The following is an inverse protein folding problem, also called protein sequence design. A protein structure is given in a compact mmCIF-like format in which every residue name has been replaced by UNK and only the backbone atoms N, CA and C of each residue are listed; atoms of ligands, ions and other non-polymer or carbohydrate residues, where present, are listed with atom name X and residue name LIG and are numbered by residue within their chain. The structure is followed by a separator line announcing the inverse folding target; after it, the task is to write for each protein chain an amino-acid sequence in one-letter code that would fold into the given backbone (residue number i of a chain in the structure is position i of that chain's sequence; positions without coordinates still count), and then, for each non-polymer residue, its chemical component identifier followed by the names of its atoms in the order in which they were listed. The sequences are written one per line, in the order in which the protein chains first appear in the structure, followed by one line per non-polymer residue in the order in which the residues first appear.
data_IF_367113984517
#
_entry.id   IF_367113984517
#
_cell.length_a   1.000
_cell.length_b   1.000
_cell.length_c   1.000
_cell.angle_alpha   90.00
_cell.angle_beta   90.00
_cell.angle_gamma   90.00
#
_symmetry.space_group_name_H-M   'P 1'
#
loop_
_entity.id
_entity.type
_entity.pdbx_description
1 polymer ?
#
# COMPACT_ATOMS: atom_id res chain seq x y z
N UNK A 1 4.07 -3.25 -14.59
CA UNK A 1 4.09 -4.66 -14.26
C UNK A 1 2.35 -4.88 -15.36
N UNK A 2 2.71 -6.69 -15.43
CA UNK A 2 2.00 -6.81 -16.87
C UNK A 2 0.12 -7.08 -15.63
N UNK A 3 -0.87 -7.15 -16.62
CA UNK A 3 -2.10 -7.67 -15.59
C UNK A 3 -1.93 -9.34 -15.27
N UNK A 4 -1.48 -10.22 -15.65
CA UNK A 4 -0.43 -11.38 -15.49
C UNK A 4 -0.30 -11.28 -13.51
N UNK A 5 1.19 -10.60 -13.41
CA UNK A 5 1.27 -9.94 -11.82
C UNK A 5 0.21 -9.19 -11.23
N UNK A 6 -0.61 -8.60 -11.43
CA UNK A 6 -1.45 -8.33 -11.03
C UNK A 6 -2.63 -9.61 -10.75
N UNK A 7 -3.11 -9.90 -11.19
CA UNK A 7 -4.17 -11.70 -11.04
C UNK A 7 -3.58 -12.48 -10.57
N UNK A 8 -2.20 -13.02 -10.48
CA UNK A 8 -1.36 -13.17 -9.45
C UNK A 8 -1.32 -12.63 -8.36
N UNK A 9 -1.19 -11.85 -7.93
CA UNK A 9 -1.06 -10.96 -6.81
C UNK A 9 -2.17 -11.17 -6.10
N UNK A 10 -3.20 -10.56 -6.58
CA UNK A 10 -4.95 -10.79 -6.01
C UNK A 10 -5.22 -12.02 -5.64
N UNK A 11 -5.08 -13.17 -6.50
CA UNK A 11 -5.61 -14.56 -6.48
C UNK A 11 -4.43 -14.96 -4.84
N UNK A 12 -2.76 -14.80 -5.12
CA UNK A 12 -1.76 -15.12 -3.67
C UNK A 12 -2.59 -14.57 -2.50
N UNK A 13 -2.89 -13.09 -2.52
CA UNK A 13 -3.50 -12.70 -1.46
C UNK A 13 -5.14 -12.98 -0.91
N UNK A 14 -5.81 -13.39 -2.04
CA UNK A 14 -6.66 -14.42 -1.98
C UNK A 14 -7.15 -15.38 -0.95
N UNK A 15 -5.90 -16.33 -1.17
CA UNK A 15 -5.59 -17.70 -0.68
C UNK A 15 -5.21 -17.69 0.26
N UNK A 16 -3.95 -16.94 0.46
CA UNK A 16 -3.58 -16.57 1.96
C UNK A 16 -4.61 -16.11 2.88
N UNK A 17 -5.60 -15.07 2.73
CA UNK A 17 -6.58 -14.48 3.26
C UNK A 17 -7.42 -15.69 3.78
N UNK A 18 -7.88 -16.26 2.61
CA UNK A 18 -8.92 -17.53 3.11
C UNK A 18 -8.15 -18.68 3.84
N UNK A 19 -7.04 -19.13 3.89
CA UNK A 19 -6.36 -20.03 4.65
C UNK A 19 -6.23 -19.57 6.19
N UNK A 20 -5.72 -18.31 6.29
CA UNK A 20 -5.70 -17.85 7.77
C UNK A 20 -7.23 -17.08 8.22
N UNK A 21 -8.46 -17.60 7.78
CA UNK A 21 -9.57 -17.84 7.96
C UNK A 21 -9.84 -18.88 8.13
N UNK A 22 -9.35 -19.97 7.18
CA UNK A 22 -10.30 -21.24 7.47
C UNK A 22 -9.37 -21.55 8.72
N UNK A 23 -8.02 -21.72 8.73
CA UNK A 23 -7.40 -22.39 10.57
C UNK A 23 -7.75 -21.06 11.84
N UNK A 24 -8.21 -20.30 11.42
CA UNK A 24 -8.99 -19.64 12.45
C UNK A 24 -7.58 -18.81 12.83
N UNK A 25 -6.68 -18.59 12.52
CA UNK A 25 -5.48 -17.82 12.84
C UNK A 25 -5.83 -16.30 12.63
N UNK A 26 -5.16 -15.80 13.74
CA UNK A 26 -5.32 -14.29 13.23
C UNK A 26 -4.40 -13.63 11.96
N UNK A 27 -5.23 -12.60 10.90
CA UNK A 27 -4.67 -12.80 9.83
C UNK A 27 -3.15 -11.73 9.60
N UNK A 28 -2.14 -11.81 9.04
CA UNK A 28 -0.78 -10.98 9.25
C UNK A 28 -1.37 -9.73 8.58
N UNK A 29 -2.44 -9.24 7.79
CA UNK A 29 -2.62 -8.03 7.23
C UNK A 29 -3.56 -7.56 8.45
N UNK A 30 -3.55 -5.91 8.13
CA UNK A 30 -5.08 -5.22 8.75
C UNK A 30 -6.08 -5.55 8.78
N UNK A 31 -6.66 -5.77 9.99
CA UNK A 31 -7.45 -6.63 10.28
C UNK A 31 -8.88 -5.24 10.09
N UNK A 32 -8.75 -4.19 10.02
CA UNK A 32 -10.25 -3.36 9.64
C UNK A 32 -9.14 -2.73 8.33
N UNK A 33 -10.54 -2.33 8.45
CA UNK A 33 -10.98 -1.05 6.60
C UNK A 33 -10.42 0.37 6.95
N UNK A 34 -9.93 0.68 8.48
CA UNK A 34 -9.01 2.11 8.68
C UNK A 34 -7.86 1.60 7.85
N UNK A 35 -6.73 0.38 8.26
CA UNK A 35 -5.57 -0.15 8.12
C UNK A 35 -5.46 -0.04 6.66
N UNK A 36 -6.22 -0.70 5.99
CA UNK A 36 -6.37 -0.82 4.29
C UNK A 36 -6.40 0.51 3.83
N UNK A 37 -7.37 1.64 4.36
CA UNK A 37 -7.15 2.88 3.88
C UNK A 37 -5.79 3.39 4.24
N UNK A 38 -4.94 3.16 5.22
CA UNK A 38 -3.92 3.73 5.40
C UNK A 38 -2.55 3.61 4.32
N UNK A 39 -2.68 1.85 3.96
CA UNK A 39 -1.96 1.61 2.99
C UNK A 39 -2.02 2.21 1.34
N UNK A 40 -3.81 2.22 1.12
CA UNK A 40 -3.68 3.21 -0.12
C UNK A 40 -3.65 4.32 -0.44
N UNK A 41 -3.97 5.12 1.24
CA UNK A 41 -2.93 6.52 1.42
C UNK A 41 -1.77 6.90 1.24
N UNK A 42 -1.01 5.85 1.82
CA UNK A 42 0.81 5.55 1.24
C UNK A 42 0.89 5.34 -0.24
N UNK A 43 0.41 4.84 -0.89
CA UNK A 43 0.49 4.42 -2.16
C UNK A 43 0.18 5.61 -2.82
N UNK A 44 -1.19 6.18 -2.48
CA UNK A 44 -1.81 7.13 -3.31
C UNK A 44 -0.62 8.28 -3.34
N UNK A 45 -0.12 8.83 -1.92
CA UNK A 45 0.60 9.90 -1.68
C UNK A 45 1.95 9.78 -2.19
N UNK A 46 3.09 8.55 -2.46
CA UNK A 46 3.87 8.24 -3.05
C UNK A 46 3.77 8.54 -4.16
N UNK A 47 2.29 8.43 -4.72
CA UNK A 47 2.55 8.38 -6.22
C UNK A 47 2.40 10.18 -6.56
N UNK A 48 1.52 10.92 -5.97
CA UNK A 48 1.15 11.99 -6.51
C UNK A 48 2.55 12.91 -6.16
N UNK A 49 3.44 12.60 -4.85
CA UNK A 49 4.59 13.01 -4.52
C UNK A 49 5.79 12.76 -5.46
N UNK A 50 5.75 10.92 -6.63
CA UNK A 50 6.40 11.30 -7.55
C UNK A 50 5.90 11.97 -8.82
N UNK A 51 4.99 12.48 -8.87
CA UNK A 51 4.49 13.11 -10.20
C UNK A 51 4.54 14.75 -9.89
N UNK A 52 4.60 15.11 -8.74
CA UNK A 52 4.81 16.46 -8.09
C UNK A 52 6.08 16.86 -8.73
N UNK A 53 7.03 16.02 -8.41
CA UNK A 53 8.63 15.94 -8.34
C UNK A 53 8.96 16.25 -7.30
N UNK A 54 8.13 17.11 -5.53
CA UNK A 54 8.33 17.86 -4.65
C UNK A 54 9.13 16.78 -4.01
N UNK A 55 10.39 17.27 -3.49
CA UNK A 55 11.25 16.64 -2.48
C UNK A 55 11.61 17.26 -1.14
N UNK A 56 12.17 16.31 0.20
CA UNK A 56 12.39 17.27 1.30
C UNK A 56 13.39 18.21 0.86
N UNK A 57 14.24 18.62 -0.13
CA UNK A 57 15.03 19.07 -0.46
C UNK A 57 14.40 20.52 -0.73
N UNK A 58 13.16 20.68 -1.86
CA UNK A 58 12.55 21.38 -2.11
C UNK A 58 11.94 22.23 -0.62
N UNK A 59 11.24 21.66 0.22
CA UNK A 59 10.66 21.91 1.28
C UNK A 59 11.76 22.49 2.16
N UNK A 60 13.18 22.39 2.75
CA UNK A 60 14.43 23.02 3.10
C UNK A 60 14.76 24.13 2.41
N UNK A 61 14.35 24.10 1.31
CA UNK A 61 14.96 25.64 0.32
C UNK A 61 13.61 26.57 0.38
N UNK A 62 12.34 26.08 0.93
CA UNK A 62 11.37 26.75 1.00
C UNK A 62 11.45 27.78 2.06
N UNK A 63 11.80 26.95 3.24
CA UNK A 63 11.69 27.15 4.80
C UNK A 63 12.61 27.90 4.98
N UNK A 64 14.14 28.38 4.40
CA UNK A 64 15.53 28.86 3.90
C UNK A 64 16.04 28.02 5.01
N UNK A 65 16.40 26.77 5.50
CA UNK A 65 17.22 26.03 5.88
C UNK A 65 18.14 25.03 4.91
#
# INVERSE_FOLDING_TARGET
MNATQVVLATLTGFTVGALFKFVEIPIPAPPNLAGIMGIVGIFVGFQVMSELGVTIDDLFTALGL
#
